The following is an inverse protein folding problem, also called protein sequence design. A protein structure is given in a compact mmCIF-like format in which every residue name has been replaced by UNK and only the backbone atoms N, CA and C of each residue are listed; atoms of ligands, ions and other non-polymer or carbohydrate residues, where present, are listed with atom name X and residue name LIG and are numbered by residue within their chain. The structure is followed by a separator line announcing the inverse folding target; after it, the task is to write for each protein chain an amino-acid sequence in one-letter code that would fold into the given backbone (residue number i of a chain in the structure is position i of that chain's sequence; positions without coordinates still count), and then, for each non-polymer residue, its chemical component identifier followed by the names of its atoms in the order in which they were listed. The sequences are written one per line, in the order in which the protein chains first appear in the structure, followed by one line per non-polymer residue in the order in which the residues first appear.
data_IF_327253262737
#
_entry.id   IF_327253262737
#
_cell.length_a   1.000
_cell.length_b   1.000
_cell.length_c   1.000
_cell.angle_alpha   90.00
_cell.angle_beta   90.00
_cell.angle_gamma   90.00
#
_symmetry.space_group_name_H-M   'P 1'
#
loop_
_entity.id
_entity.type
_entity.pdbx_description
1 polymer ?
#
# COMPACT_ATOMS: atom_id res chain seq x y z
N UNK A 1 -0.62 0.62 -13.34
CA UNK A 1 0.61 -0.30 -12.90
C UNK A 1 1.41 0.82 -12.47
N UNK A 2 1.35 1.16 -11.51
CA UNK A 2 2.18 2.28 -10.67
C UNK A 2 3.10 1.72 -9.73
N UNK A 3 4.33 2.70 -10.03
CA UNK A 3 5.61 1.89 -9.47
C UNK A 3 5.66 3.95 -8.67
N UNK A 4 6.23 3.87 -7.34
CA UNK A 4 6.70 5.52 -7.21
C UNK A 4 7.82 5.05 -6.00
N UNK A 5 8.31 6.24 -5.91
CA UNK A 5 9.17 7.02 -4.73
C UNK A 5 8.33 7.68 -3.97
N UNK A 6 8.50 7.91 -2.44
CA UNK A 6 7.63 8.94 -1.60
C UNK A 6 8.33 9.05 -0.44
N UNK A 7 8.60 10.20 0.33
CA UNK A 7 9.35 10.16 1.62
C UNK A 7 8.22 9.68 2.12
N UNK A 8 8.37 9.21 3.64
CA UNK A 8 8.00 8.14 5.01
C UNK A 8 7.28 9.61 5.28
N UNK A 9 7.58 10.89 5.43
CA UNK A 9 7.20 11.89 5.85
C UNK A 9 6.49 12.83 5.42
N UNK A 10 5.72 13.71 5.34
CA UNK A 10 5.55 14.88 4.28
C UNK A 10 6.83 15.84 4.41
N UNK A 11 7.67 15.54 3.55
CA UNK A 11 8.26 16.75 3.38
C UNK A 11 8.97 16.77 1.95
N UNK A 12 9.50 17.76 1.80
CA UNK A 12 9.88 18.40 0.42
C UNK A 12 11.31 17.63 -0.42
N UNK A 13 11.24 15.93 -0.92
CA UNK A 13 12.16 15.66 -1.29
C UNK A 13 13.42 16.16 -2.16
N UNK A 14 13.06 17.09 -2.92
CA UNK A 14 13.81 17.75 -3.64
C UNK A 14 14.93 18.32 -2.90
N UNK A 15 15.06 19.21 -1.88
CA UNK A 15 15.79 19.14 -1.41
C UNK A 15 17.31 18.57 -1.30
N UNK A 16 17.12 16.98 -1.33
CA UNK A 16 18.02 16.49 -1.28
C UNK A 16 17.88 15.44 -2.32
N UNK A 17 17.18 15.25 -3.37
CA UNK A 17 16.71 14.07 -4.48
C UNK A 17 16.82 15.54 -5.44
N UNK A 18 17.99 14.84 -6.39
CA UNK A 18 18.20 15.62 -7.18
C UNK A 18 17.33 15.18 -8.62
N UNK A 19 17.60 13.42 -8.87
CA UNK A 19 16.18 12.47 -9.81
C UNK A 19 16.33 11.54 -9.25
N UNK A 20 14.99 11.07 -9.68
CA UNK A 20 14.78 9.51 -9.79
C UNK A 20 14.45 8.56 -10.89
N UNK A 21 15.42 7.79 -11.30
CA UNK A 21 15.63 7.53 -12.60
C UNK A 21 14.60 5.38 -12.16
N UNK A 22 13.57 5.26 -13.23
CA UNK A 22 13.12 3.73 -13.15
C UNK A 22 13.21 3.52 -13.75
N UNK A 23 14.01 2.13 -13.92
CA UNK A 23 14.34 1.10 -14.93
C UNK A 23 13.46 0.25 -15.11
N UNK A 24 12.16 0.26 -16.19
CA UNK A 24 11.59 -0.92 -16.31
C UNK A 24 11.62 -2.01 -17.16
N UNK A 25 11.02 -3.27 -17.34
CA UNK A 25 11.28 -4.38 -18.15
C UNK A 25 11.90 -3.35 -19.85
N UNK A 26 12.49 -4.47 -20.53
CA UNK A 26 12.76 -4.13 -21.61
C UNK A 26 11.94 -4.34 -22.72
N UNK A 27 10.95 -4.78 -22.41
CA UNK A 27 9.48 -4.75 -23.34
C UNK A 27 9.16 -3.42 -23.60
N UNK A 28 9.51 -2.57 -22.28
CA UNK A 28 8.31 -0.87 -22.61
C UNK A 28 9.44 -0.22 -23.27
N UNK A 29 8.68 0.61 -24.41
CA UNK A 29 9.20 1.99 -24.62
C UNK A 29 9.76 2.67 -23.86
N UNK A 30 10.93 3.30 -24.05
CA UNK A 30 12.26 4.04 -23.18
C UNK A 30 11.45 3.31 -21.52
N UNK A 31 12.09 2.21 -21.58
CA UNK A 31 12.16 1.15 -20.57
C UNK A 31 13.02 2.15 -19.56
N UNK A 32 14.07 3.02 -19.65
CA UNK A 32 14.39 4.34 -18.79
C UNK A 32 13.64 5.30 -18.96
N UNK A 33 13.02 5.46 -17.21
CA UNK A 33 12.37 7.01 -16.99
C UNK A 33 13.40 8.01 -16.11
N UNK A 34 12.94 9.22 -16.26
CA UNK A 34 14.14 9.52 -15.80
C UNK A 34 12.99 10.93 -15.01
N UNK A 35 12.63 11.25 -13.42
CA UNK A 35 11.76 12.37 -12.91
C UNK A 35 12.75 13.18 -12.42
N UNK A 36 12.50 14.08 -12.48
CA UNK A 36 13.27 15.47 -11.65
C UNK A 36 12.84 15.96 -10.74
N UNK A 37 11.56 16.18 -10.92
CA UNK A 37 10.19 16.72 -9.91
C UNK A 37 9.24 15.70 -9.33
N UNK A 38 8.92 15.96 -7.75
CA UNK A 38 7.80 15.18 -7.26
C UNK A 38 6.44 15.37 -7.86
N UNK A 39 5.78 14.59 -8.14
CA UNK A 39 5.70 12.99 -7.45
C UNK A 39 6.70 12.03 -8.66
N UNK A 40 7.30 11.03 -8.07
CA UNK A 40 8.17 10.28 -8.43
C UNK A 40 7.65 9.25 -8.69
N UNK A 41 6.99 9.16 -9.54
CA UNK A 41 5.82 8.06 -9.74
C UNK A 41 5.56 7.55 -11.46
N UNK A 42 5.55 6.46 -11.71
CA UNK A 42 5.64 5.99 -13.02
C UNK A 42 4.30 5.40 -13.11
N UNK A 43 3.83 5.56 -14.58
CA UNK A 43 2.37 4.66 -14.30
C UNK A 43 2.18 3.87 -16.12
N UNK A 44 2.47 2.72 -15.87
CA UNK A 44 2.34 1.84 -17.07
C UNK A 44 1.46 1.09 -17.50
N UNK A 45 0.91 0.34 -18.52
CA UNK A 45 0.15 -0.84 -18.92
C UNK A 45 0.79 -2.03 -19.11
N UNK A 46 0.25 -3.35 -18.14
CA UNK A 46 1.22 -4.09 -18.95
C UNK A 46 0.64 -5.66 -17.83
N UNK A 47 1.11 -6.72 -18.30
CA UNK A 47 0.46 -8.18 -18.02
C UNK A 47 1.51 -8.87 -16.92
N UNK A 48 2.38 -8.82 -17.35
CA UNK A 48 3.79 -8.68 -16.40
C UNK A 48 4.49 -8.45 -15.33
N UNK A 49 4.48 -9.40 -14.18
CA UNK A 49 5.39 -9.20 -13.17
C UNK A 49 6.86 -8.76 -13.60
N UNK A 50 7.51 -7.97 -12.75
CA UNK A 50 8.95 -8.01 -12.87
C UNK A 50 9.46 -6.81 -11.99
N UNK A 51 11.10 -7.25 -11.89
CA UNK A 51 11.76 -6.30 -10.79
C UNK A 51 11.78 -4.83 -11.56
N UNK A 52 11.42 -3.67 -10.79
CA UNK A 52 12.09 -2.36 -11.57
C UNK A 52 13.39 -2.06 -10.39
N UNK A 53 14.68 -0.97 -11.31
CA UNK A 53 15.29 -0.96 -10.68
C UNK A 53 15.16 0.87 -9.90
N UNK A 54 15.05 0.91 -9.03
CA UNK A 54 14.83 2.75 -8.74
C UNK A 54 16.03 2.94 -8.44
N UNK A 55 16.63 4.21 -9.03
CA UNK A 55 17.77 4.82 -8.87
C UNK A 55 17.40 6.20 -8.53
N UNK A 56 18.11 6.47 -6.96
CA UNK A 56 17.96 7.82 -6.59
C UNK A 56 19.31 8.23 -6.56
N UNK A 57 19.33 9.65 -7.32
CA UNK A 57 20.80 10.79 -7.71
C UNK A 57 20.03 11.83 -6.35
N UNK A 58 21.45 12.05 -5.56
CA UNK A 58 20.79 12.90 -4.77
C UNK A 58 21.88 14.28 -5.37
N UNK A 59 21.08 15.55 -4.86
CA UNK A 59 21.74 16.97 -5.09
C UNK A 59 23.29 16.77 -5.07
N UNK A 60 23.94 16.87 -4.32
CA UNK A 60 25.18 16.47 -4.60
C UNK A 60 25.11 15.56 -5.66
N UNK A 61 26.19 15.58 -6.61
CA UNK A 61 26.87 14.45 -7.54
C UNK A 61 27.94 14.14 -6.68
N UNK A 62 28.73 14.30 -6.04
CA UNK A 62 29.84 13.25 -5.84
C UNK A 62 28.81 12.19 -4.51
N UNK A 63 27.73 12.77 -4.04
CA UNK A 63 27.20 11.47 -2.93
C UNK A 63 26.63 9.83 -4.23
N UNK A 64 27.04 8.87 -3.75
CA UNK A 64 26.67 8.30 -4.36
C UNK A 64 25.03 7.58 -4.79
N UNK A 65 24.71 7.70 -5.70
CA UNK A 65 23.28 7.11 -6.27
C UNK A 65 23.15 5.41 -5.36
N UNK A 66 21.95 5.95 -5.04
CA UNK A 66 21.08 4.52 -4.55
C UNK A 66 20.79 3.65 -5.47
N UNK A 67 20.51 2.65 -5.00
CA UNK A 67 19.38 1.35 -6.34
C UNK A 67 18.98 1.12 -5.04
N UNK A 68 17.81 1.02 -5.49
CA UNK A 68 16.61 0.02 -4.54
C UNK A 68 15.81 -1.10 -5.50
N UNK A 69 15.02 -2.00 -5.66
CA UNK A 69 14.55 -2.72 -6.33
C UNK A 69 13.05 -3.19 -5.82
N UNK A 70 12.16 -3.04 -6.74
CA UNK A 70 10.93 -2.78 -6.44
C UNK A 70 10.80 -4.02 -7.01
N UNK A 71 9.76 -5.32 -6.64
CA UNK A 71 9.38 -6.48 -7.55
C UNK A 71 7.99 -5.82 -7.81
N UNK A 72 7.35 -5.85 -8.83
CA UNK A 72 5.91 -5.10 -9.23
C UNK A 72 5.47 -6.27 -9.35
N UNK A 73 3.88 -5.99 -7.99
CA UNK A 73 3.08 -7.49 -8.51
C UNK A 73 1.61 -6.92 -9.07
N UNK A 74 1.07 -7.69 -10.05
CA UNK A 74 -0.52 -7.21 -10.61
C UNK A 74 -1.17 -8.64 -10.15
N UNK A 75 -0.91 -9.94 -9.76
CA UNK A 75 -1.78 -11.11 -9.27
C UNK A 75 -2.06 -11.24 -7.81
N UNK A 76 -0.90 -10.50 -6.87
CA UNK A 76 -0.83 -11.23 -5.38
C UNK A 76 -0.15 -10.21 -4.16
N UNK A 77 -0.65 -9.60 -3.47
CA UNK A 77 -1.91 -10.05 -2.65
C UNK A 77 -2.87 -8.66 -3.51
N UNK A 78 -3.85 -9.27 -3.37
CA UNK A 78 -5.06 -8.56 -3.33
C UNK A 78 -6.09 -7.86 -2.17
N UNK A 79 -6.19 -6.27 -2.55
CA UNK A 79 -7.28 -5.82 -1.63
C UNK A 79 -8.35 -5.49 -1.93
N UNK A 80 -9.54 -5.59 -1.13
CA UNK A 80 -10.81 -5.25 -1.92
C UNK A 80 -11.18 -4.31 -0.73
N UNK A 81 -11.76 -3.38 -2.05
CA UNK A 81 -11.65 -1.98 -1.40
C UNK A 81 -13.13 -1.97 -0.77
N UNK A 82 -13.84 -0.92 0.18
CA UNK A 82 -15.34 -0.69 0.33
C UNK A 82 -16.18 -0.54 -0.90
N UNK A 83 -15.55 0.36 -1.76
CA UNK A 83 -16.48 0.15 -3.51
C UNK A 83 -16.61 -1.46 -4.15
N UNK A 84 -16.19 -2.46 -3.55
CA UNK A 84 -16.06 -3.79 -4.16
C UNK A 84 -14.85 -3.66 -5.13
N UNK A 85 -14.65 -2.93 -5.67
CA UNK A 85 -13.05 -2.90 -6.16
C UNK A 85 -11.88 -3.73 -5.61
N UNK A 86 -11.22 -4.34 -7.04
CA UNK A 86 -9.91 -5.04 -6.10
C UNK A 86 -8.30 -4.37 -6.83
N UNK A 87 -7.57 -4.28 -5.82
CA UNK A 87 -6.31 -3.72 -5.90
C UNK A 87 -5.48 -5.01 -5.63
N UNK A 88 -4.12 -4.56 -6.09
CA UNK A 88 -3.05 -5.35 -5.66
C UNK A 88 -2.19 -4.04 -5.08
N UNK A 89 -1.61 -3.67 -4.53
CA UNK A 89 -0.75 -3.04 -3.48
C UNK A 89 0.25 -3.17 -2.57
N UNK A 90 1.69 -3.14 -3.39
CA UNK A 90 3.23 -3.76 -2.73
C UNK A 90 3.60 -2.61 -2.22
N UNK A 91 3.90 -2.52 -1.57
CA UNK A 91 4.83 -0.87 -0.80
C UNK A 91 6.05 -1.51 0.11
N UNK A 92 7.05 -1.05 0.42
CA UNK A 92 7.82 -0.79 1.24
C UNK A 92 8.47 -0.61 1.56
N UNK A 93 8.47 -0.23 3.21
CA UNK A 93 9.79 0.87 3.90
C UNK A 93 10.83 0.38 3.50
N UNK A 94 12.09 2.03 3.41
CA UNK A 94 13.30 1.46 3.33
C UNK A 94 13.78 3.03 4.09
N UNK A 95 15.07 3.05 5.00
CA UNK A 95 15.62 3.88 5.20
C UNK A 95 17.12 4.25 4.20
N UNK A 96 17.22 5.71 3.86
CA UNK A 96 18.26 6.06 3.27
C UNK A 96 19.06 6.28 4.60
N UNK A 97 20.58 5.53 4.73
CA UNK A 97 21.42 6.05 5.53
C UNK A 97 22.57 6.59 4.98
N UNK A 98 22.76 8.16 5.20
CA UNK A 98 24.45 9.01 4.76
C UNK A 98 25.09 8.46 5.96
N UNK A 99 25.80 7.59 6.18
CA UNK A 99 27.42 7.23 7.11
C UNK A 99 27.92 8.54 7.48
N UNK A 100 28.68 9.20 6.31
CA UNK A 100 29.41 10.11 5.87
C UNK A 100 29.25 11.06 4.66
N UNK A 101 28.24 11.83 4.72
CA UNK A 101 27.28 12.44 3.63
C UNK A 101 28.75 13.67 3.40
N UNK A 102 28.73 14.21 1.99
CA UNK A 102 29.36 15.46 2.21
C UNK A 102 28.84 16.54 2.74
N UNK A 103 29.54 17.55 2.48
CA UNK A 103 29.09 18.78 3.27
C UNK A 103 27.87 19.37 2.87
N UNK A 104 28.15 19.02 1.30
CA UNK A 104 26.68 19.73 0.53
C UNK A 104 25.41 18.93 1.35
N UNK A 105 25.48 17.71 0.99
CA UNK A 105 24.29 16.84 1.12
C UNK A 105 24.09 17.06 2.64
N UNK A 106 24.86 16.83 3.79
CA UNK A 106 24.64 17.37 5.27
C UNK A 106 23.70 18.71 5.43
N UNK A 107 23.96 19.84 4.96
CA UNK A 107 23.49 21.07 4.61
C UNK A 107 22.14 20.93 3.75
N UNK A 108 22.33 19.78 2.42
CA UNK A 108 20.68 19.99 2.22
C UNK A 108 19.64 18.81 2.96
N UNK A 109 20.36 18.38 3.98
CA UNK A 109 20.10 17.26 5.01
C UNK A 109 19.27 17.90 6.29
N UNK A 110 20.23 19.04 6.58
CA UNK A 110 19.59 19.87 7.18
C UNK A 110 18.86 20.96 7.30
N UNK A 111 18.91 21.35 5.70
CA UNK A 111 17.99 22.64 5.54
C UNK A 111 16.23 21.95 5.65
N UNK A 112 15.92 21.07 5.91
CA UNK A 112 14.76 20.25 6.31
C UNK A 112 14.64 20.41 7.63
N UNK A 113 14.50 21.87 8.28
CA UNK A 113 13.85 22.32 9.59
C UNK A 113 13.28 21.68 10.17
N UNK A 114 13.44 21.07 11.03
CA UNK A 114 13.21 20.51 12.25
C UNK A 114 11.37 20.64 12.79
N UNK A 115 10.69 21.09 11.99
CA UNK A 115 9.12 20.41 12.28
C UNK A 115 9.02 19.16 12.50
N UNK A 116 9.41 18.74 13.42
CA UNK A 116 8.19 17.00 13.68
C UNK A 116 6.72 17.50 12.65
N UNK A 117 6.91 16.81 11.93
CA UNK A 117 5.50 16.53 11.28
C UNK A 117 4.69 16.14 11.66
N UNK A 118 3.82 17.92 11.93
CA UNK A 118 2.48 17.96 11.83
C UNK A 118 1.36 16.62 12.22
N UNK A 119 1.39 16.49 13.65
CA UNK A 119 0.90 15.08 13.87
C UNK A 119 -0.76 14.56 12.99
N UNK A 120 -1.06 15.72 13.05
CA UNK A 120 -2.90 16.03 12.16
C UNK A 120 -2.75 16.00 11.08
N UNK A 121 -1.35 15.60 9.82
CA UNK A 121 -1.48 15.43 8.84
C UNK A 121 -1.12 14.23 7.99
N UNK A 122 -1.13 13.10 8.78
CA UNK A 122 -0.90 12.34 8.22
C UNK A 122 -1.95 11.47 7.17
N UNK A 123 -1.79 11.55 5.77
CA UNK A 123 -2.31 10.64 4.92
C UNK A 123 -1.75 9.66 4.53
N UNK A 124 0.31 9.44 5.04
CA UNK A 124 0.69 8.54 4.89
C UNK A 124 1.39 7.75 6.12
N UNK A 125 0.94 7.73 7.15
CA UNK A 125 1.17 6.77 8.35
C UNK A 125 0.84 5.86 8.17
N UNK A 126 1.73 4.74 8.31
CA UNK A 126 1.82 3.18 7.92
C UNK A 126 1.12 2.78 9.11
N UNK A 127 1.47 3.72 10.79
CA UNK A 127 0.66 2.99 11.58
C UNK A 127 -0.67 3.22 11.60
N UNK A 128 -1.15 4.86 11.37
CA UNK A 128 -2.31 5.12 11.02
C UNK A 128 -3.09 3.95 10.86
N UNK A 129 -2.60 4.34 9.15
CA UNK A 129 -3.15 3.32 8.14
C UNK A 129 -3.34 1.55 8.68
N UNK A 130 -2.65 1.19 8.77
CA UNK A 130 -2.45 -0.26 9.58
C UNK A 130 -3.52 -0.36 10.60
N UNK A 131 -3.42 0.75 11.94
CA UNK A 131 -4.79 0.90 12.98
C UNK A 131 -5.76 1.02 12.18
N UNK A 132 -6.07 1.92 10.94
CA UNK A 132 -7.66 2.34 10.88
C UNK A 132 -8.21 0.74 10.41
N UNK A 133 -6.91 0.10 9.48
CA UNK A 133 -7.16 -1.03 8.35
C UNK A 133 -7.32 -2.18 9.44
N UNK A 134 -6.81 -2.28 10.59
CA UNK A 134 -7.13 -3.06 11.77
C UNK A 134 -8.65 -2.83 12.19
N UNK A 135 -9.04 -1.94 12.68
CA UNK A 135 -9.95 -1.34 13.11
C UNK A 135 -11.30 -1.47 11.81
N UNK A 136 -11.25 -1.45 11.26
CA UNK A 136 -12.05 -1.60 9.87
C UNK A 136 -12.34 -3.41 9.74
N UNK A 137 -10.75 -4.25 9.46
CA UNK A 137 -10.98 -5.32 9.67
C UNK A 137 -11.70 -6.27 11.29
N UNK A 138 -11.60 -5.41 12.19
CA UNK A 138 -12.85 -5.74 13.17
C UNK A 138 -13.89 -6.04 13.17
N UNK A 139 -14.43 -4.40 12.77
CA UNK A 139 -15.47 -4.23 12.76
C UNK A 139 -16.27 -5.12 11.87
N UNK A 140 -16.17 -5.37 10.55
CA UNK A 140 -16.74 -6.29 9.73
C UNK A 140 -16.61 -7.53 10.09
N UNK A 141 -15.37 -7.93 11.04
CA UNK A 141 -15.18 -9.70 11.76
C UNK A 141 -16.68 -9.70 12.71
N UNK A 142 -16.72 -8.92 13.34
CA UNK A 142 -18.15 -8.60 14.57
C UNK A 142 -19.10 -8.48 13.26
N UNK A 143 -19.33 -8.05 12.45
CA UNK A 143 -20.64 -7.81 11.59
C UNK A 143 -20.63 -9.10 11.31
N UNK A 144 -19.89 -9.44 10.42
CA UNK A 144 -19.94 -11.46 9.49
C UNK A 144 -20.04 -12.13 10.88
N UNK A 145 -19.68 -12.26 11.89
CA UNK A 145 -20.29 -12.86 13.52
C UNK A 145 -21.53 -12.94 13.61
N UNK A 146 -21.98 -11.34 14.03
CA UNK A 146 -23.30 -11.63 14.05
C UNK A 146 -24.84 -12.05 13.06
N UNK A 147 -23.94 -11.64 11.94
CA UNK A 147 -25.09 -12.37 10.74
C UNK A 147 -25.17 -13.91 11.20
N UNK A 148 -23.85 -14.35 10.75
CA UNK A 148 -23.78 -15.56 11.24
C UNK A 148 -24.30 -16.01 12.59
N UNK A 149 -24.59 -15.75 13.70
CA UNK A 149 -25.81 -16.27 14.59
C UNK A 149 -26.99 -15.69 14.70
N UNK A 150 -27.45 -14.80 13.98
CA UNK A 150 -28.40 -14.49 13.47
C UNK A 150 -29.58 -15.56 12.84
N UNK A 151 -28.40 -15.85 11.27
CA UNK A 151 -28.67 -16.89 10.51
C UNK A 151 -28.55 -18.40 11.13
N UNK A 152 -27.94 -18.55 12.11
CA UNK A 152 -27.80 -19.68 13.24
C UNK A 152 -29.23 -19.97 13.84
N UNK A 153 -29.47 -19.16 14.33
CA UNK A 153 -31.10 -18.95 14.81
C UNK A 153 -32.21 -19.43 14.49
N UNK A 154 -32.32 -18.47 13.29
CA UNK A 154 -33.45 -18.52 12.22
C UNK A 154 -33.29 -20.22 11.85
N UNK A 155 -32.17 -20.57 11.27
CA UNK A 155 -32.20 -22.14 10.90
C UNK A 155 -32.62 -23.04 11.93
N UNK A 156 -32.33 -22.97 13.23
CA UNK A 156 -32.63 -23.56 14.40
C UNK A 156 -34.44 -23.63 14.58
N UNK A 157 -35.24 -22.66 14.79
CA UNK A 157 -36.29 -22.03 14.68
C UNK A 157 -36.79 -22.87 13.18
N UNK A 158 -36.66 -22.45 12.10
CA UNK A 158 -37.33 -23.07 11.19
C UNK A 158 -36.96 -25.27 11.20
N UNK A 159 -35.99 -25.22 11.64
CA UNK A 159 -35.93 -26.70 11.95
C UNK A 159 -37.00 -27.06 13.33
N UNK A 160 -36.97 -26.21 14.13
CA UNK A 160 -38.18 -26.83 15.24
C UNK A 160 -39.20 -26.62 14.34
N UNK A 161 -40.07 -25.63 13.74
CA UNK A 161 -40.84 -25.97 13.28
C UNK A 161 -40.94 -26.87 11.92
N UNK A 162 -40.00 -27.57 11.45
CA UNK A 162 -40.08 -28.71 10.31
C UNK A 162 -40.55 -29.78 11.55
N UNK A 163 -39.98 -30.30 12.45
CA UNK A 163 -40.00 -31.11 13.23
C UNK A 163 -41.41 -31.16 13.83
N UNK A 164 -41.95 -29.69 14.41
CA UNK A 164 -43.33 -29.76 14.54
C UNK A 164 -44.17 -29.99 13.34
N UNK A 165 -44.19 -29.55 12.88
CA UNK A 165 -45.62 -30.16 11.50
C UNK A 165 -45.13 -31.43 11.08
N UNK A 166 -44.32 -32.31 11.06
CA UNK A 166 -43.66 -33.27 10.76
C UNK A 166 -44.50 -34.29 11.70
N UNK A 167 -44.76 -34.04 13.30
CA UNK A 167 -45.08 -34.78 14.02
C UNK A 167 -46.74 -34.82 14.01
N UNK A 168 -47.01 -33.59 13.65
CA UNK A 168 -48.43 -32.63 13.81
C UNK A 168 -49.35 -33.48 12.50
N UNK A 169 -48.25 -34.39 10.89
CA UNK A 169 -49.66 -34.59 10.07
C UNK A 169 -48.92 -35.80 10.51
N UNK A 170 -50.41 -36.80 11.07
CA UNK A 170 -50.57 -37.96 10.84
C UNK A 170 -50.39 -38.58 8.76
N UNK A 171 -49.84 -39.46 8.37
CA UNK A 171 -49.66 -39.98 7.27
C UNK A 171 -51.38 -39.64 6.72
N UNK A 172 -51.44 -38.99 5.93
CA UNK A 172 -52.34 -39.05 5.28
C UNK A 172 -52.35 -40.58 4.05
N UNK A 173 -52.88 -41.46 4.38
CA UNK A 173 -53.16 -42.58 3.33
C UNK A 173 -54.45 -42.38 2.41
#
# INVERSE_FOLDING_TARGET
MDSFLKPYLLEDPTKWIRKVQFKLHESYANQTRILEEPPYEVTETGWGEFEIQIRIYFVDSNEKPIVAFHYLRLFQPTIELPSGSQIVCTEFYDEIIFQEPTVQMYRALQASEGRRPDKQSFLNDIEQVKNRTRELGEVAQKEIAAEIEDLRESLKDAHKLIVKYSTEMPEQE
#
